data_IF_986351063864
#
_entry.id   IF_986351063864
#
_cell.length_a   1.000
_cell.length_b   1.000
_cell.length_c   1.000
_cell.angle_alpha   90.00
_cell.angle_beta   90.00
_cell.angle_gamma   90.00
#
_symmetry.space_group_name_H-M   'P 1'
#
loop_
_entity.id
_entity.type
_entity.pdbx_description
1 polymer ?
#
# COMPACT_ATOMS: atom_id res chain seq x y z
N UNK A 1 17.52 -25.13 -0.10
CA UNK A 1 16.95 -24.88 1.47
C UNK A 1 17.84 -23.36 1.84
N UNK A 2 17.05 -22.27 2.43
CA UNK A 2 17.35 -21.06 2.98
C UNK A 2 17.86 -19.71 2.00
N UNK A 3 16.87 -19.40 1.80
CA UNK A 3 17.28 -17.86 1.45
C UNK A 3 17.17 -17.23 2.37
N UNK A 4 18.18 -15.96 3.12
CA UNK A 4 18.48 -15.55 4.66
C UNK A 4 17.39 -14.22 4.14
N UNK A 5 16.63 -13.84 5.16
CA UNK A 5 16.16 -12.65 5.08
C UNK A 5 16.77 -11.46 6.01
N UNK A 6 17.74 -10.84 5.03
CA UNK A 6 18.55 -9.51 5.86
C UNK A 6 17.53 -8.81 6.31
N UNK A 7 17.17 -9.23 7.76
CA UNK A 7 16.22 -7.90 8.17
C UNK A 7 17.25 -6.56 8.43
N UNK A 8 17.48 -5.18 7.55
CA UNK A 8 18.00 -4.22 7.99
C UNK A 8 16.43 -3.07 8.19
N UNK A 9 16.70 -3.08 9.61
CA UNK A 9 15.81 -2.17 10.43
C UNK A 9 16.18 -0.73 10.22
N UNK A 10 15.40 0.56 10.30
CA UNK A 10 15.43 1.38 10.07
C UNK A 10 15.32 2.43 8.37
N UNK A 11 14.22 3.27 8.32
CA UNK A 11 14.05 4.17 7.40
C UNK A 11 13.03 3.11 6.64
N UNK A 12 11.58 3.90 5.89
CA UNK A 12 10.78 3.72 5.12
C UNK A 12 10.97 3.22 3.70
N UNK A 13 11.81 2.50 3.37
CA UNK A 13 12.26 2.14 1.82
C UNK A 13 10.89 1.51 1.43
N UNK A 14 9.98 1.93 0.71
CA UNK A 14 8.69 1.75 -0.02
C UNK A 14 9.22 1.28 -1.13
N UNK A 15 9.26 -0.20 -1.41
CA UNK A 15 9.51 -0.63 -2.68
C UNK A 15 8.72 -0.79 -3.66
N UNK A 16 8.62 0.42 -4.36
CA UNK A 16 6.82 -0.01 -5.59
C UNK A 16 7.41 -0.88 -6.66
N UNK A 17 8.37 -1.97 -6.60
CA UNK A 17 9.08 -2.84 -7.89
C UNK A 17 7.89 -4.05 -7.24
N UNK A 18 7.46 -4.35 -6.54
CA UNK A 18 6.28 -5.69 -5.98
C UNK A 18 5.15 -4.85 -5.18
N UNK A 19 4.41 -5.92 -5.01
CA UNK A 19 3.43 -5.69 -4.53
C UNK A 19 3.18 -5.83 -2.74
N UNK A 20 2.63 -4.88 -1.83
CA UNK A 20 2.24 -5.46 -0.98
C UNK A 20 1.43 -6.24 -0.24
N UNK A 21 2.18 -7.33 0.31
CA UNK A 21 1.81 -9.04 0.04
C UNK A 21 0.36 -8.40 1.75
N UNK A 22 -1.24 -9.21 1.56
CA UNK A 22 -1.94 -8.94 2.45
C UNK A 22 -2.37 -7.90 2.98
N UNK A 23 -2.56 -6.66 1.62
CA UNK A 23 -3.69 -5.61 1.20
C UNK A 23 -3.76 -6.08 -0.24
N UNK A 24 -5.11 -5.55 -0.22
CA UNK A 24 -6.07 -5.41 -1.28
C UNK A 24 -6.41 -4.51 -1.47
N UNK A 25 -5.94 -3.85 -3.22
CA UNK A 25 -6.52 -2.60 -3.62
C UNK A 25 -7.56 -2.63 -4.30
N UNK A 26 -8.94 -2.71 -3.70
CA UNK A 26 -10.43 -3.20 -4.58
C UNK A 26 -10.39 -1.76 -5.55
N UNK A 27 -9.57 -0.54 -5.06
CA UNK A 27 -10.01 0.51 -6.12
C UNK A 27 -9.66 0.56 -7.75
N UNK A 28 -9.90 -0.21 -8.37
CA UNK A 28 -9.56 -0.17 -10.10
C UNK A 28 -8.99 0.87 -10.78
N UNK A 29 -9.32 2.02 -9.89
CA UNK A 29 -8.70 3.47 -10.67
C UNK A 29 -7.48 3.98 -9.89
N UNK A 30 -7.23 3.58 -8.73
CA UNK A 30 -6.16 3.31 -8.38
C UNK A 30 -4.86 3.28 -9.11
N UNK A 31 -3.68 4.16 -9.13
CA UNK A 31 -2.51 4.33 -10.01
C UNK A 31 -2.18 2.95 -9.48
N UNK A 32 -2.07 2.50 -7.97
CA UNK A 32 -1.14 1.80 -7.76
C UNK A 32 -1.67 0.39 -7.69
N UNK A 33 -2.86 0.14 -7.85
CA UNK A 33 -3.85 -1.22 -8.55
C UNK A 33 -3.13 -1.64 -9.85
N UNK A 34 -2.66 -3.04 -9.36
CA UNK A 34 -2.69 -4.01 -10.94
C UNK A 34 -3.00 -4.99 -10.47
N UNK A 35 -3.75 -5.86 -11.93
CA UNK A 35 -3.63 -6.97 -12.02
C UNK A 35 -4.85 -7.69 -11.00
N UNK A 36 -4.84 -8.49 -10.08
CA UNK A 36 -5.56 -8.59 -9.22
C UNK A 36 -5.85 -8.43 -7.71
N UNK A 37 -6.06 -7.48 -7.58
CA UNK A 37 -6.17 -6.08 -6.54
C UNK A 37 -5.28 -6.25 -5.57
N UNK A 38 -4.03 -6.03 -6.66
CA UNK A 38 -2.79 -5.89 -5.67
C UNK A 38 -2.15 -4.42 -5.87
N UNK A 39 -1.47 -4.01 -4.56
CA UNK A 39 -1.40 -3.11 -4.14
C UNK A 39 0.48 -2.48 -4.32
N UNK A 40 1.03 -1.80 -5.47
CA UNK A 40 2.02 -1.40 -5.50
C UNK A 40 2.63 0.03 -5.27
N UNK A 41 2.02 0.39 -4.00
CA UNK A 41 2.39 1.72 -3.24
C UNK A 41 3.65 1.74 -2.97
N UNK A 42 3.83 0.68 -2.26
CA UNK A 42 5.40 0.30 -1.82
C UNK A 42 5.30 0.47 -0.32
N UNK A 43 4.31 1.53 0.01
CA UNK A 43 3.84 2.00 1.56
C UNK A 43 2.18 2.48 1.16
N UNK A 44 1.59 2.05 2.71
CA UNK A 44 -0.10 2.57 2.17
C UNK A 44 0.01 3.54 3.85
N UNK A 45 -0.84 4.29 3.50
CA UNK A 45 -0.67 5.52 4.44
C UNK A 45 -2.50 5.51 4.81
N UNK A 46 -3.05 5.13 5.85
CA UNK A 46 -4.19 5.00 6.34
C UNK A 46 -4.66 6.69 6.78
N UNK A 47 -5.39 7.48 6.66
CA UNK A 47 -5.55 8.22 7.38
C UNK A 47 -7.30 9.09 7.38
N UNK A 48 -7.74 10.03 7.76
CA UNK A 48 -6.84 11.16 8.34
C UNK A 48 -6.60 10.83 9.89
N UNK A 49 -5.37 11.38 10.58
CA UNK A 49 -5.04 11.25 12.31
C UNK A 49 -6.26 11.38 12.98
N UNK A 50 -7.22 12.28 12.64
CA UNK A 50 -8.47 12.41 13.72
C UNK A 50 -9.16 10.88 13.68
N UNK A 51 -9.10 10.17 12.80
CA UNK A 51 -10.09 9.57 12.44
C UNK A 51 -10.14 8.43 13.92
N UNK A 52 -11.47 8.40 14.47
CA UNK A 52 -12.20 7.90 15.43
C UNK A 52 -12.75 6.50 15.20
N UNK A 53 -13.00 6.29 14.24
CA UNK A 53 -13.53 4.49 13.44
C UNK A 53 -13.04 4.84 11.87
N UNK A 54 -13.13 2.94 11.69
CA UNK A 54 -13.08 2.94 10.69
C UNK A 54 -13.83 3.46 9.36
N UNK A 55 -14.83 3.65 9.60
CA UNK A 55 -15.64 4.54 8.54
C UNK A 55 -15.05 5.85 8.36
N UNK A 56 -14.03 6.35 9.25
CA UNK A 56 -13.79 7.80 8.72
C UNK A 56 -12.29 7.21 8.07
N UNK A 57 -11.49 6.22 8.33
CA UNK A 57 -10.43 5.89 7.57
C UNK A 57 -10.59 5.73 5.89
N UNK A 58 -9.60 5.91 5.33
CA UNK A 58 -9.21 6.13 3.94
C UNK A 58 -8.04 5.49 3.49
N UNK A 59 -7.87 5.07 2.44
CA UNK A 59 -5.84 5.01 1.80
C UNK A 59 -5.75 6.06 1.50
N UNK A 60 -5.09 7.14 2.16
CA UNK A 60 -4.37 8.31 1.83
C UNK A 60 -3.20 8.04 1.20
N UNK A 61 -2.63 6.54 0.44
CA UNK A 61 -1.75 6.94 -0.77
C UNK A 61 -2.59 6.80 -1.91
N UNK A 62 -3.84 6.60 -1.72
CA UNK A 62 -4.39 6.49 -2.69
C UNK A 62 -4.42 7.82 -3.71
N UNK A 63 -3.86 7.36 -5.11
CA UNK A 63 -4.07 8.43 -6.26
C UNK A 63 -4.72 8.03 -7.38
N UNK A 64 -6.02 8.64 -8.33
CA UNK A 64 -6.25 8.15 -9.59
C UNK A 64 -5.29 7.97 -10.78
N UNK A 65 -5.80 7.00 -11.64
CA UNK A 65 -4.81 6.69 -12.84
C UNK A 65 -4.96 8.17 -13.57
N UNK A 66 -5.91 8.62 -14.21
CA UNK A 66 -5.90 9.77 -14.84
C UNK A 66 -7.34 10.39 -14.64
N UNK A 67 -7.66 11.56 -14.27
CA UNK A 67 -8.98 12.04 -14.29
C UNK A 67 -9.91 12.42 -15.67
#
# INVERSE_FOLDING_TARGET
MKMEDKKTNSDCKCDTSKYIKGIVCDVKNCMYHAGQNNCYAGCISVGPHEASCSANTSCATFKPREC
#
